data_IF_336304326298
#
_entry.id   IF_336304326298
#
_cell.length_a   1.000
_cell.length_b   1.000
_cell.length_c   1.000
_cell.angle_alpha   90.00
_cell.angle_beta   90.00
_cell.angle_gamma   90.00
#
_symmetry.space_group_name_H-M   'P 1'
#
loop_
_entity.id
_entity.type
_entity.pdbx_description
1 polymer ?
#
# COMPACT_ATOMS: atom_id res chain seq x y z
N UNK A 1 7.82 18.00 -20.79
CA UNK A 1 8.16 16.29 -19.71
C UNK A 1 6.62 15.51 -19.65
N UNK A 2 6.73 14.32 -19.83
CA UNK A 2 5.24 13.94 -19.65
C UNK A 2 5.43 12.91 -17.98
N UNK A 3 4.38 13.17 -17.30
CA UNK A 3 4.37 12.71 -16.45
C UNK A 3 3.96 11.29 -16.59
N UNK A 4 4.79 10.11 -16.10
CA UNK A 4 4.12 9.18 -15.97
C UNK A 4 3.37 8.57 -14.43
N UNK A 5 2.42 8.15 -14.64
CA UNK A 5 1.69 6.79 -13.42
C UNK A 5 1.29 7.87 -12.41
N UNK A 6 0.49 7.20 -11.48
CA UNK A 6 -0.69 8.07 -10.74
C UNK A 6 0.02 8.63 -9.98
N UNK A 7 1.77 8.83 -9.93
CA UNK A 7 2.28 10.01 -8.54
C UNK A 7 3.16 11.26 -9.08
N UNK A 8 2.64 11.32 -10.96
CA UNK A 8 3.23 13.16 -11.54
C UNK A 8 4.67 12.39 -10.99
N UNK A 9 5.33 11.20 -11.76
CA UNK A 9 6.97 11.13 -11.78
C UNK A 9 6.92 11.65 -12.92
N UNK A 10 8.09 12.66 -13.30
CA UNK A 10 8.64 13.42 -14.14
C UNK A 10 9.55 12.65 -14.69
N UNK A 11 9.81 11.40 -15.42
CA UNK A 11 10.74 11.13 -15.85
C UNK A 11 11.53 11.49 -17.03
N UNK A 12 12.53 11.86 -16.41
CA UNK A 12 13.89 12.74 -17.43
C UNK A 12 14.42 11.88 -18.56
N UNK A 13 14.15 10.72 -18.42
CA UNK A 13 15.03 9.52 -19.52
C UNK A 13 13.29 9.04 -20.29
N UNK A 14 13.35 9.49 -21.45
CA UNK A 14 12.50 9.03 -22.53
C UNK A 14 12.62 7.85 -22.89
N UNK A 15 14.04 7.18 -22.95
CA UNK A 15 13.84 5.59 -22.77
C UNK A 15 13.27 4.79 -21.56
N UNK A 16 13.51 5.09 -20.42
CA UNK A 16 13.00 4.56 -19.54
C UNK A 16 11.15 4.93 -19.10
N UNK A 17 11.04 5.70 -19.78
CA UNK A 17 9.91 6.39 -19.83
C UNK A 17 8.57 5.20 -20.71
N UNK A 18 9.39 4.77 -22.01
CA UNK A 18 8.82 4.11 -22.78
C UNK A 18 9.08 2.78 -22.12
N UNK A 19 9.99 1.83 -21.87
CA UNK A 19 10.43 0.71 -21.04
C UNK A 19 9.27 0.37 -20.27
N UNK A 20 9.35 1.45 -19.43
CA UNK A 20 7.94 1.14 -18.11
C UNK A 20 6.27 1.93 -18.46
N UNK A 21 5.85 2.57 -19.34
CA UNK A 21 5.06 2.38 -19.87
C UNK A 21 4.69 0.82 -20.85
N UNK A 22 5.39 0.80 -21.73
CA UNK A 22 5.32 -0.85 -22.73
C UNK A 22 4.83 -1.71 -21.31
N UNK A 23 5.98 -1.85 -20.27
CA UNK A 23 5.75 -2.92 -18.83
C UNK A 23 4.28 -2.63 -18.77
N UNK A 24 4.30 -1.76 -17.93
CA UNK A 24 3.20 -1.02 -17.33
C UNK A 24 1.36 -1.71 -18.71
N UNK A 25 1.58 -1.46 -19.80
CA UNK A 25 0.57 -2.08 -20.70
C UNK A 25 0.67 -3.69 -20.66
N UNK A 26 1.37 -4.12 -20.85
CA UNK A 26 1.96 -5.98 -20.62
C UNK A 26 1.24 -6.62 -19.64
N UNK A 27 1.41 -5.52 -18.11
CA UNK A 27 1.12 -5.52 -17.02
C UNK A 27 -0.92 -5.80 -17.03
N UNK A 28 -1.21 -4.91 -17.72
CA UNK A 28 -2.83 -5.17 -17.88
C UNK A 28 -3.58 -5.98 -18.53
N UNK A 29 -3.15 -6.17 -19.60
CA UNK A 29 -3.00 -7.22 -20.69
C UNK A 29 -2.75 -8.55 -19.94
N UNK A 30 -1.64 -8.90 -18.94
CA UNK A 30 -1.75 -9.95 -18.29
C UNK A 30 -2.83 -9.83 -17.05
N UNK A 31 -3.10 -9.25 -16.20
CA UNK A 31 -3.98 -9.33 -15.47
C UNK A 31 -5.63 -9.87 -16.00
N UNK A 32 -5.88 -9.20 -17.06
CA UNK A 32 -7.11 -9.65 -17.78
C UNK A 32 -7.36 -10.65 -17.81
N UNK A 33 -5.76 -11.34 -18.65
CA UNK A 33 -5.82 -12.84 -18.91
C UNK A 33 -5.88 -13.55 -18.02
N UNK A 34 -4.93 -13.46 -16.89
CA UNK A 34 -4.96 -14.28 -15.61
C UNK A 34 -6.64 -14.04 -15.00
N UNK A 35 -7.38 -13.06 -15.10
CA UNK A 35 -8.21 -13.40 -14.53
C UNK A 35 -9.91 -13.84 -15.38
N UNK A 36 -9.63 -14.18 -16.72
CA UNK A 36 -10.35 -14.74 -17.18
C UNK A 36 -10.11 -16.16 -16.89
N UNK A 37 -12.02 -16.79 -17.03
CA UNK A 37 -12.76 -17.79 -16.70
C UNK A 37 -13.39 -18.88 -17.55
N UNK A 38 -13.31 -19.90 -18.17
CA UNK A 38 -14.40 -20.43 -18.89
C UNK A 38 -15.95 -19.88 -18.92
N UNK A 39 -16.09 -19.45 -17.32
CA UNK A 39 -17.22 -19.55 -16.54
C UNK A 39 -17.56 -17.90 -16.57
N UNK A 40 -18.25 -17.04 -17.44
CA UNK A 40 -18.51 -15.19 -17.55
C UNK A 40 -18.54 -15.36 -16.23
N UNK A 41 -19.32 -15.67 -15.30
CA UNK A 41 -20.02 -15.30 -13.87
C UNK A 41 -18.25 -14.72 -13.55
N UNK A 42 -17.43 -15.68 -13.57
CA UNK A 42 -16.21 -15.94 -12.46
C UNK A 42 -15.48 -14.84 -13.18
N UNK A 43 -15.66 -14.91 -14.77
CA UNK A 43 -14.89 -13.49 -15.46
C UNK A 43 -14.92 -12.61 -14.76
N UNK A 44 -16.66 -12.15 -14.55
CA UNK A 44 -16.69 -10.56 -14.68
C UNK A 44 -16.37 -10.57 -13.00
N UNK A 45 -16.33 -11.39 -11.85
CA UNK A 45 -16.28 -10.71 -10.82
C UNK A 45 -14.88 -10.55 -10.44
N UNK A 46 -14.03 -11.75 -11.28
CA UNK A 46 -12.48 -11.43 -10.77
C UNK A 46 -11.91 -10.24 -11.93
N UNK A 47 -12.80 -9.87 -12.59
CA UNK A 47 -12.26 -8.86 -13.43
C UNK A 47 -12.81 -7.24 -13.16
N UNK A 48 -13.79 -7.52 -12.11
CA UNK A 48 -14.54 -6.35 -11.83
C UNK A 48 -13.16 -4.85 -10.81
N UNK A 49 -12.62 -5.44 -10.33
CA UNK A 49 -11.66 -4.40 -9.38
C UNK A 49 -10.30 -4.06 -10.68
N UNK A 50 -10.32 -5.12 -11.38
CA UNK A 50 -9.19 -4.89 -12.74
C UNK A 50 -9.28 -3.83 -13.33
N UNK A 51 -10.41 -3.67 -13.69
CA UNK A 51 -11.11 -2.72 -14.86
C UNK A 51 -11.87 -1.59 -14.06
N UNK A 52 -12.15 -1.37 -12.69
CA UNK A 52 -12.43 -0.22 -12.00
C UNK A 52 -11.20 0.73 -11.74
N UNK A 53 -9.86 -0.34 -12.84
CA UNK A 53 -8.84 0.61 -12.53
C UNK A 53 -7.62 0.84 -11.24
N UNK A 54 -6.88 1.79 -10.89
CA UNK A 54 -6.22 1.52 -9.69
C UNK A 54 -4.89 2.41 -10.18
N UNK A 55 -3.84 2.84 -9.59
CA UNK A 55 -2.36 3.54 -9.20
C UNK A 55 -1.67 2.43 -9.79
N UNK A 56 -1.78 0.75 -9.84
CA UNK A 56 -0.91 0.37 -10.19
C UNK A 56 0.65 0.68 -9.67
N UNK A 57 0.65 1.08 -8.58
CA UNK A 57 2.00 1.30 -8.09
C UNK A 57 3.13 0.04 -7.56
N UNK A 58 2.45 -0.96 -7.56
CA UNK A 58 3.18 -2.81 -6.81
C UNK A 58 3.77 -2.66 -8.21
N UNK A 59 3.19 -2.72 -9.72
CA UNK A 59 3.46 -3.20 -10.94
C UNK A 59 4.72 -1.96 -11.41
N UNK A 60 4.60 -1.02 -11.11
CA UNK A 60 5.06 0.01 -11.28
C UNK A 60 7.04 -0.13 -10.17
N UNK A 61 6.91 -0.60 -8.98
CA UNK A 61 7.61 -0.60 -8.46
C UNK A 61 8.56 -1.91 -9.24
N UNK A 62 7.98 -3.04 -9.68
CA UNK A 62 8.61 -4.17 -10.10
C UNK A 62 9.45 -3.70 -11.59
N UNK A 63 8.52 -2.83 -12.23
CA UNK A 63 8.88 -2.43 -13.63
C UNK A 63 10.27 -1.65 -13.45
N UNK A 64 10.47 -0.68 -12.34
CA UNK A 64 11.36 0.58 -11.80
C UNK A 64 12.66 -0.62 -11.44
N UNK A 65 12.46 -1.32 -10.60
CA UNK A 65 13.33 -2.32 -10.26
C UNK A 65 13.98 -3.32 -11.26
N UNK A 66 13.35 -3.63 -12.21
CA UNK A 66 13.59 -4.63 -12.98
C UNK A 66 14.70 -3.78 -14.26
N UNK A 67 14.76 -2.10 -13.93
CA UNK A 67 15.76 -1.42 -14.82
C UNK A 67 17.32 -1.66 -14.31
N UNK A 68 17.62 -1.95 -13.51
CA UNK A 68 18.97 -2.36 -12.75
C UNK A 68 19.60 -3.96 -12.95
N UNK A 69 18.75 -4.76 -14.20
CA UNK A 69 19.19 -5.74 -14.66
C UNK A 69 18.72 -6.02 -16.01
N UNK A 70 17.74 -6.93 -16.91
CA UNK A 70 17.45 -7.18 -17.89
C UNK A 70 15.50 -6.98 -17.92
N UNK A 71 15.40 -5.50 -18.26
CA UNK A 71 14.10 -5.48 -17.98
C UNK A 71 13.11 -6.17 -19.26
N UNK A 72 13.74 -6.45 -19.67
CA UNK A 72 12.61 -7.46 -20.91
C UNK A 72 12.83 -8.62 -20.70
N UNK A 73 13.34 -9.66 -19.38
CA UNK A 73 13.46 -10.70 -19.11
C UNK A 73 11.67 -11.19 -18.85
N UNK A 74 11.86 -12.87 -19.43
CA UNK A 74 10.27 -13.01 -19.43
C UNK A 74 9.59 -13.24 -17.91
N UNK A 75 9.75 -13.29 -16.71
CA UNK A 75 9.86 -13.53 -15.46
C UNK A 75 9.47 -11.91 -15.39
N UNK A 76 10.02 -10.78 -15.86
CA UNK A 76 9.22 -9.29 -15.30
C UNK A 76 7.86 -9.19 -15.30
N UNK A 77 7.46 -9.48 -16.15
CA UNK A 77 5.96 -9.06 -16.61
C UNK A 77 5.05 -9.73 -15.59
N UNK A 78 5.25 -11.69 -15.86
CA UNK A 78 4.15 -12.52 -14.69
C UNK A 78 4.53 -12.05 -13.69
N UNK A 79 5.70 -11.62 -12.73
CA UNK A 79 6.05 -11.49 -11.51
C UNK A 79 5.28 -10.10 -10.75
N UNK A 80 4.91 -8.76 -11.71
CA UNK A 80 4.28 -7.79 -11.41
C UNK A 80 2.55 -7.76 -11.83
N UNK A 81 2.16 -9.13 -12.29
CA UNK A 81 0.30 -9.22 -12.63
C UNK A 81 0.75 -10.17 -11.40
N UNK A 82 1.88 -10.91 -10.37
CA UNK A 82 0.82 -11.46 -9.32
C UNK A 82 1.38 -10.86 -8.09
N UNK A 83 1.98 -9.78 -7.98
CA UNK A 83 2.03 -9.02 -7.19
C UNK A 83 0.02 -8.00 -7.13
N UNK A 84 0.02 -7.66 -8.50
CA UNK A 84 -0.98 -6.86 -8.56
C UNK A 84 -2.22 -7.70 -8.52
N UNK A 85 -2.41 -9.07 -8.65
CA UNK A 85 -3.32 -10.30 -8.28
C UNK A 85 -3.46 -10.54 -6.92
N UNK A 86 -2.50 -10.43 -6.12
CA UNK A 86 -2.34 -10.56 -4.83
C UNK A 86 -2.87 -9.84 -4.09
N UNK A 87 -2.59 -8.46 -4.24
CA UNK A 87 -3.55 -7.14 -3.81
C UNK A 87 -4.94 -6.59 -4.57
N UNK A 88 -5.37 -7.51 -5.46
CA UNK A 88 -6.93 -6.97 -5.66
C UNK A 88 -7.29 -8.46 -4.91
N UNK A 89 -6.90 -9.67 -4.33
CA UNK A 89 -7.11 -10.40 -4.01
C UNK A 89 -7.18 -10.13 -2.56
N UNK A 90 -6.43 -9.40 -2.00
CA UNK A 90 -6.27 -8.90 -0.29
C UNK A 90 -7.82 -7.95 -0.44
N UNK A 91 -8.10 -6.84 -1.58
CA UNK A 91 -8.81 -6.01 -1.65
C UNK A 91 -9.87 -6.87 -1.64
N UNK A 92 -10.57 -7.55 -2.16
CA UNK A 92 -11.81 -8.53 -2.29
C UNK A 92 -12.01 -8.66 -1.11
N UNK A 93 -11.17 -9.40 -0.06
CA UNK A 93 -11.49 -10.06 1.16
C UNK A 93 -11.34 -8.36 2.31
N UNK A 94 -10.49 -7.22 2.09
CA UNK A 94 -10.84 -6.24 2.71
C UNK A 94 -12.14 -5.81 2.79
N UNK A 95 -12.45 -5.50 1.69
CA UNK A 95 -14.43 -5.30 1.59
C UNK A 95 -15.15 -5.64 2.06
N UNK A 96 -15.00 -7.18 2.38
CA UNK A 96 -16.22 -8.33 3.40
C UNK A 96 -16.11 -7.90 4.50
N UNK A 97 -14.70 -8.02 5.16
CA UNK A 97 -14.05 -7.27 6.52
C UNK A 97 -14.47 -6.04 7.09
N UNK A 98 -14.26 -4.69 6.27
CA UNK A 98 -14.76 -3.87 6.17
C UNK A 98 -16.08 -3.36 5.95
N UNK A 99 -17.31 -3.97 5.86
CA UNK A 99 -18.41 -4.26 5.09
C UNK A 99 -18.63 -2.81 4.37
N UNK A 100 -17.46 -2.39 3.02
CA UNK A 100 -17.57 -1.36 2.19
C UNK A 100 -18.64 -1.63 1.17
N UNK A 101 -18.95 -0.76 0.88
CA UNK A 101 -19.84 -0.42 -0.14
C UNK A 101 -19.49 0.05 -1.22
N UNK A 102 -18.16 0.40 -1.30
CA UNK A 102 -17.66 1.19 -2.75
C UNK A 102 -16.33 1.02 -2.44
N UNK A 103 -15.44 0.22 -3.55
CA UNK A 103 -13.99 0.10 -4.00
C UNK A 103 -13.63 0.89 -5.19
N UNK A 104 -12.35 1.93 -5.24
CA UNK A 104 -12.19 2.37 -6.49
C UNK A 104 -13.10 3.48 -7.59
N UNK A 105 -14.05 3.39 -6.89
CA UNK A 105 -15.70 4.75 -7.72
C UNK A 105 -16.18 4.04 -7.95
N UNK A 106 -16.34 2.29 -7.30
CA UNK A 106 -17.59 1.54 -8.16
C UNK A 106 -17.94 0.85 -6.83
N UNK A 107 -19.17 0.12 -7.01
CA UNK A 107 -19.51 -0.89 -5.86
C UNK A 107 -18.80 -1.83 -5.74
N UNK A 108 -18.12 -2.63 -3.89
CA UNK A 108 -17.70 -2.93 -3.82
C UNK A 108 -18.35 -4.73 -4.45
N UNK A 109 -17.59 -5.67 -4.51
CA UNK A 109 -17.94 -6.97 -4.65
C UNK A 109 -19.01 -7.58 -3.62
N UNK A 110 -18.52 -7.45 -2.55
CA UNK A 110 -19.65 -7.92 -1.31
C UNK A 110 -20.73 -7.30 -1.39
N UNK A 111 -20.57 -5.98 -1.83
CA UNK A 111 -21.87 -4.85 -2.26
C UNK A 111 -22.91 -5.60 -3.26
N UNK A 112 -22.17 -5.64 -4.31
CA UNK A 112 -22.69 -5.98 -5.57
C UNK A 112 -23.26 -7.93 -5.71
N UNK A 113 -22.52 -8.52 -4.72
CA UNK A 113 -22.98 -9.92 -5.04
C UNK A 113 -22.70 -10.78 -4.17
N UNK A 114 -22.67 -9.84 -2.30
CA UNK A 114 -22.72 -10.88 -1.40
C UNK A 114 -21.43 -11.26 -0.74
N UNK A 115 -21.11 -11.97 -0.21
CA UNK A 115 -19.52 -11.48 0.99
C UNK A 115 -18.69 -13.34 0.36
N UNK A 116 -20.05 -14.44 -0.08
CA UNK A 116 -19.35 -15.30 -0.08
C UNK A 116 -18.99 -15.42 -1.26
N UNK A 117 -19.29 -14.56 -2.53
CA UNK A 117 -18.81 -14.02 -4.02
C UNK A 117 -17.71 -13.37 -3.65
N UNK A 118 -17.33 -12.07 -3.08
CA UNK A 118 -16.59 -11.41 -2.78
C UNK A 118 -14.77 -12.32 -2.07
N UNK A 119 -15.16 -13.09 -1.12
CA UNK A 119 -14.44 -14.04 -0.25
C UNK A 119 -13.52 -14.97 -1.58
N UNK A 120 -14.51 -15.74 -2.12
CA UNK A 120 -14.02 -16.87 -3.25
C UNK A 120 -13.65 -16.13 -4.34
N UNK A 121 -14.08 -15.07 -5.11
CA UNK A 121 -13.35 -14.20 -6.47
C UNK A 121 -11.78 -13.54 -5.79
N UNK A 122 -11.20 -13.66 -4.35
CA UNK A 122 -10.30 -13.22 -3.48
C UNK A 122 -9.38 -14.92 -3.89
N UNK A 123 -9.77 -15.80 -2.75
CA UNK A 123 -9.54 -16.78 -3.69
C UNK A 123 -9.02 -17.36 -4.84
N UNK A 124 -9.83 -17.10 -5.63
CA UNK A 124 -9.85 -17.27 -6.88
C UNK A 124 -8.39 -16.37 -7.60
N UNK A 125 -8.14 -14.94 -7.39
CA UNK A 125 -7.27 -14.52 -7.81
C UNK A 125 -5.65 -14.77 -7.11
N UNK A 126 -5.98 -15.06 -5.86
CA UNK A 126 -4.79 -16.22 -5.03
C UNK A 126 -4.29 -17.46 -6.06
N UNK A 127 -5.30 -18.44 -6.68
CA UNK A 127 -5.22 -19.75 -7.43
C UNK A 127 -4.35 -19.48 -8.52
N UNK A 128 -5.10 -17.99 -9.02
CA UNK A 128 -4.07 -17.60 -10.73
C UNK A 128 -2.95 -16.87 -10.44
N UNK A 129 -2.81 -16.08 -8.96
CA UNK A 129 -1.30 -15.57 -8.73
C UNK A 129 0.33 -17.03 -8.68
N UNK A 130 -0.86 -18.10 -8.17
CA UNK A 130 -0.08 -19.23 -7.54
C UNK A 130 0.01 -20.11 -9.05
N UNK A 131 -0.32 -19.94 -9.94
CA UNK A 131 -0.38 -20.96 -10.95
C UNK A 131 0.54 -20.04 -11.84
N UNK A 132 1.10 -18.42 -11.77
CA UNK A 132 2.19 -17.71 -12.41
C UNK A 132 3.12 -18.01 -11.25
N UNK A 133 2.66 -17.92 -10.25
CA UNK A 133 4.35 -18.18 -9.16
C UNK A 133 4.87 -19.72 -10.06
N UNK A 134 4.20 -20.86 -9.93
CA UNK A 134 4.77 -21.97 -10.09
C UNK A 134 5.74 -22.02 -11.77
N UNK A 135 5.19 -21.00 -12.41
CA UNK A 135 6.02 -20.66 -14.06
C UNK A 135 7.07 -20.03 -13.77
N UNK A 136 7.24 -19.44 -12.18
CA UNK A 136 9.16 -18.17 -12.41
C UNK A 136 9.90 -18.60 -11.46
N UNK A 137 9.20 -20.28 -10.63
CA UNK A 137 9.83 -21.45 -10.51
C UNK A 137 9.78 -21.21 -8.60
N UNK A 138 10.66 -21.98 -8.26
CA UNK A 138 10.26 -22.62 -6.69
C UNK A 138 10.66 -21.24 -5.44
N UNK A 139 11.52 -20.54 -5.95
CA UNK A 139 12.22 -19.10 -4.75
C UNK A 139 10.96 -18.61 -5.04
N UNK A 140 10.47 -18.17 -6.39
CA UNK A 140 9.47 -17.04 -6.23
C UNK A 140 8.79 -17.51 -5.77
N UNK A 141 7.64 -18.53 -5.35
CA UNK A 141 6.50 -19.04 -4.71
C UNK A 141 7.16 -18.94 -3.33
N UNK A 142 8.47 -19.54 -2.74
CA UNK A 142 8.72 -18.86 -1.16
C UNK A 142 8.42 -17.47 -1.09
N UNK A 143 9.18 -16.75 -1.85
CA UNK A 143 9.15 -15.24 -1.43
C UNK A 143 7.51 -14.50 -1.23
N UNK A 144 6.88 -15.35 -2.48
CA UNK A 144 5.60 -14.74 -2.21
C UNK A 144 4.81 -15.39 -0.56
N UNK A 145 5.07 -16.59 -0.75
CA UNK A 145 4.53 -17.18 0.43
C UNK A 145 4.37 -16.61 1.97
N UNK A 146 6.12 -16.19 1.96
CA UNK A 146 6.21 -15.60 3.28
C UNK A 146 6.00 -14.00 3.10
N UNK A 147 6.05 -13.43 2.01
CA UNK A 147 5.44 -12.09 2.29
C UNK A 147 3.66 -11.73 2.49
N UNK A 148 2.54 -12.99 2.08
CA UNK A 148 1.49 -13.43 2.59
C UNK A 148 1.23 -13.23 3.69
N UNK A 149 2.09 -14.42 4.46
CA UNK A 149 2.13 -14.81 5.83
C UNK A 149 2.46 -13.43 6.23
N UNK A 150 3.47 -12.82 6.48
CA UNK A 150 3.64 -11.48 6.74
C UNK A 150 2.44 -10.35 6.71
N UNK A 151 1.57 -10.38 5.42
CA UNK A 151 0.72 -9.28 5.31
C UNK A 151 -0.69 -9.98 6.08
N UNK A 152 -0.89 -11.11 6.00
CA UNK A 152 -1.88 -12.16 6.97
C UNK A 152 -1.81 -11.40 8.47
N UNK A 153 -0.70 -11.54 8.52
CA UNK A 153 -0.30 -11.74 10.13
C UNK A 153 -0.48 -9.88 10.46
N UNK A 154 0.13 -8.55 9.57
CA UNK A 154 -0.44 -7.85 9.89
C UNK A 154 -1.51 -6.97 10.16
N UNK A 155 -2.61 -7.97 9.09
CA UNK A 155 -4.19 -8.04 9.31
C UNK A 155 -4.70 -8.32 10.26
N UNK A 156 -4.54 -9.54 11.03
CA UNK A 156 -4.68 -10.29 11.84
C UNK A 156 -4.21 -9.29 13.63
N UNK A 157 -2.84 -8.78 13.52
CA UNK A 157 -2.13 -7.68 14.51
C UNK A 157 -3.13 -6.65 14.87
N UNK A 158 -3.67 -5.69 13.65
CA UNK A 158 -4.49 -4.66 13.32
C UNK A 158 -5.91 -4.86 13.99
N UNK A 159 -6.67 -6.32 13.93
CA UNK A 159 -7.84 -6.44 14.21
C UNK A 159 -7.87 -6.68 15.53
N UNK A 160 -6.80 -7.38 16.03
CA UNK A 160 -6.66 -7.69 17.67
C UNK A 160 -6.02 -6.79 18.43
N UNK A 161 -5.68 -5.82 18.09
CA UNK A 161 -4.57 -4.40 18.70
C UNK A 161 -3.41 -4.95 19.64
N UNK A 162 -2.78 -3.91 20.25
CA UNK A 162 -1.79 -4.07 20.81
C UNK A 162 -1.94 -4.86 21.96
N UNK A 163 -1.29 -6.21 22.49
CA UNK A 163 -1.40 -7.11 23.53
C UNK A 163 -0.31 -7.27 24.35
N UNK A 164 -0.11 -7.96 25.76
CA UNK A 164 0.92 -8.55 26.36
C UNK A 164 1.45 -6.93 26.57
N UNK A 165 1.31 -5.77 26.86
CA UNK A 165 2.02 -4.32 27.19
C UNK A 165 2.70 -3.83 26.24
N UNK A 166 2.79 -4.69 25.00
CA UNK A 166 3.37 -3.98 23.53
C UNK A 166 3.30 -2.76 23.41
N UNK A 167 4.34 -1.95 22.97
CA UNK A 167 4.07 -0.17 22.81
C UNK A 167 2.86 -0.31 21.93
N UNK A 168 2.17 0.80 21.73
CA UNK A 168 1.18 0.75 20.43
C UNK A 168 1.89 1.70 19.29
N UNK A 169 2.60 2.43 18.97
CA UNK A 169 3.19 2.50 18.23
C UNK A 169 4.81 1.99 17.51
N UNK A 170 5.17 1.14 17.88
CA UNK A 170 5.77 0.02 17.75
C UNK A 170 4.61 -1.15 16.78
N UNK A 171 4.00 -1.55 17.69
CA UNK A 171 2.40 -2.29 17.14
C UNK A 171 2.22 -1.78 15.95
N UNK A 172 1.70 -0.54 15.75
CA UNK A 172 0.80 -0.18 14.36
C UNK A 172 1.94 -0.12 13.27
N UNK A 173 3.29 0.38 13.69
CA UNK A 173 4.46 -0.25 12.69
C UNK A 173 4.65 -1.28 12.31
N UNK A 174 4.39 -1.93 12.81
CA UNK A 174 4.64 -3.59 12.81
C UNK A 174 3.54 -4.45 12.08
N UNK A 175 2.29 -3.59 11.93
CA UNK A 175 1.30 -4.02 11.35
C UNK A 175 1.29 -3.37 9.76
N UNK A 176 1.29 -2.13 9.90
CA UNK A 176 2.10 -1.66 8.73
C UNK A 176 2.95 -2.04 7.46
N UNK A 177 4.31 -2.58 7.95
CA UNK A 177 5.41 -3.50 7.75
C UNK A 177 4.59 -4.85 7.08
N UNK A 178 4.05 -5.41 8.07
CA UNK A 178 2.96 -6.32 7.45
C UNK A 178 2.04 -6.39 6.33
N UNK A 179 1.28 -5.55 7.03
CA UNK A 179 0.31 -5.02 5.91
C UNK A 179 0.94 -4.69 4.11
N UNK A 180 1.53 -3.46 4.64
CA UNK A 180 1.54 -2.57 3.26
C UNK A 180 3.18 -2.60 2.68
N UNK A 181 4.31 -2.86 3.21
CA UNK A 181 5.50 -2.79 3.42
C UNK A 181 5.79 -4.52 2.91
N UNK A 182 5.20 -5.34 3.12
CA UNK A 182 6.18 -6.53 2.38
C UNK A 182 5.25 -6.94 1.00
N UNK A 183 4.62 -6.47 0.68
CA UNK A 183 4.26 -6.63 -0.49
C UNK A 183 4.50 -5.47 -1.79
N UNK A 184 4.93 -4.29 -0.90
CA UNK A 184 6.12 -3.75 -2.06
C UNK A 184 7.50 -3.45 -1.28
N UNK A 185 7.77 -4.73 -0.97
CA UNK A 185 9.51 -5.42 -0.75
C UNK A 185 9.47 -6.48 -1.56
N UNK A 186 8.32 -7.10 -1.98
CA UNK A 186 8.11 -8.11 -2.78
C UNK A 186 8.18 -7.77 -4.54
N UNK A 187 7.47 -6.35 -4.20
CA UNK A 187 7.43 -5.91 -5.86
C UNK A 187 8.76 -5.72 -6.18
N UNK A 188 9.86 -4.92 -5.34
CA UNK A 188 10.49 -4.62 -6.04
C UNK A 188 11.58 -5.69 -5.90
N UNK A 189 11.73 -6.34 -5.26
CA UNK A 189 12.27 -7.99 -4.75
C UNK A 189 12.54 -8.34 -6.63
N UNK A 190 11.08 -8.88 -6.79
CA UNK A 190 10.82 -9.57 -7.86
C UNK A 190 11.50 -8.59 -9.36
N UNK A 191 11.10 -7.49 -9.29
CA UNK A 191 11.64 -6.46 -10.61
C UNK A 191 13.06 -6.78 -10.78
N UNK A 192 14.23 -6.75 -9.51
CA UNK A 192 15.29 -7.18 -9.55
C UNK A 192 16.01 -8.25 -9.65
N UNK A 193 15.01 -9.48 -8.75
CA UNK A 193 15.65 -10.65 -9.19
C UNK A 193 15.11 -11.45 -10.49
N UNK A 194 13.95 -11.08 -11.19
CA UNK A 194 13.63 -11.72 -12.44
C UNK A 194 14.28 -10.88 -13.75
N UNK A 195 14.66 -9.68 -13.50
CA UNK A 195 15.29 -9.28 -14.60
C UNK A 195 16.90 -9.43 -14.30
N UNK A 196 17.44 -10.62 -13.32
CA UNK A 196 18.99 -11.14 -13.15
C UNK A 196 19.54 -10.18 -12.92
N UNK A 197 19.57 -8.79 -12.02
CA UNK A 197 20.29 -7.93 -11.06
C UNK A 197 21.10 -8.89 -10.24
N UNK A 198 22.06 -8.27 -9.75
CA UNK A 198 22.85 -8.76 -8.86
C UNK A 198 21.93 -9.12 -7.13
N UNK A 199 22.59 -10.16 -6.96
CA UNK A 199 22.37 -9.96 -5.11
C UNK A 199 22.12 -8.69 -4.75
N UNK A 200 22.86 -8.17 -4.00
CA UNK A 200 23.14 -6.52 -3.43
C UNK A 200 22.26 -6.30 -3.93
N UNK A 201 22.16 -5.65 -5.32
CA UNK A 201 20.75 -4.70 -6.07
C UNK A 201 19.53 -5.27 -5.56
N UNK A 202 19.31 -6.52 -5.23
CA UNK A 202 18.30 -7.23 -4.94
C UNK A 202 17.87 -6.97 -3.53
N UNK A 203 19.11 -7.08 -2.88
CA UNK A 203 18.48 -6.98 -1.14
C UNK A 203 18.69 -5.18 -0.80
N UNK A 204 19.34 -4.15 -1.24
CA UNK A 204 18.71 -2.84 -1.81
C UNK A 204 17.37 -2.25 -1.89
N UNK A 205 16.99 -3.04 -3.14
CA UNK A 205 15.87 -2.88 -3.33
C UNK A 205 14.57 -3.37 -2.94
N UNK A 206 14.37 -4.69 -2.04
CA UNK A 206 13.88 -5.34 -1.20
C UNK A 206 13.76 -4.11 0.07
N UNK A 207 14.75 -3.95 0.76
CA UNK A 207 14.94 -3.05 1.97
C UNK A 207 14.46 -1.65 1.44
N UNK A 208 14.08 -1.00 0.26
CA UNK A 208 13.64 0.22 -0.16
C UNK A 208 11.92 0.12 -0.15
N UNK A 209 11.71 -1.34 -1.03
CA UNK A 209 10.46 -0.92 -0.91
C UNK A 209 9.49 -1.36 0.15
N UNK A 210 10.14 -2.30 1.33
CA UNK A 210 9.54 -2.24 2.80
C UNK A 210 9.46 -0.87 3.34
N UNK A 211 10.46 0.24 3.15
CA UNK A 211 10.44 1.06 3.91
C UNK A 211 9.73 2.40 3.36
N UNK A 212 9.44 2.03 1.87
CA UNK A 212 8.18 3.19 1.42
C UNK A 212 7.14 2.65 1.52
N UNK A 213 6.84 1.50 1.37
CA UNK A 213 5.58 1.01 1.94
C UNK A 213 5.18 1.27 3.41
N UNK A 214 5.86 1.34 4.05
CA UNK A 214 5.24 1.74 5.62
C UNK A 214 5.47 3.28 5.19
N UNK A 215 5.74 4.09 5.14
CA UNK A 215 6.36 5.77 4.13
C UNK A 215 5.13 5.97 4.00
N UNK A 216 4.78 5.39 2.85
CA UNK A 216 3.34 5.27 1.98
C UNK A 216 2.33 5.53 2.68
N UNK A 217 2.06 4.35 3.84
CA UNK A 217 0.87 4.14 4.11
C UNK A 217 0.52 5.26 5.58
N UNK A 218 1.78 5.74 6.34
CA UNK A 218 1.70 6.74 7.36
C UNK A 218 1.65 8.17 6.47
N UNK A 219 1.91 8.48 5.12
CA UNK A 219 1.28 9.43 4.21
C UNK A 219 0.04 9.30 3.99
N UNK A 220 -0.60 8.49 3.95
CA UNK A 220 -2.19 8.01 3.85
C UNK A 220 -3.06 8.34 4.98
N UNK A 221 -2.63 7.77 5.75
CA UNK A 221 -2.83 8.30 7.44
C UNK A 221 -2.84 9.75 7.60
N UNK A 222 -2.07 10.15 7.29
CA UNK A 222 -1.80 11.63 8.14
C UNK A 222 -2.74 12.74 7.44
N UNK A 223 -2.67 11.92 5.23
CA UNK A 223 -3.76 12.83 4.41
C UNK A 223 -5.50 12.51 4.97
N UNK A 224 -5.52 11.66 5.42
CA UNK A 224 -6.91 11.02 6.23
C UNK A 224 -7.40 12.24 6.99
N UNK A 225 -6.58 12.65 8.25
CA UNK A 225 -6.55 13.79 9.10
C UNK A 225 -6.49 14.81 8.03
N UNK A 226 -5.37 14.97 7.67
CA UNK A 226 -4.85 16.78 7.33
C UNK A 226 -6.24 17.35 6.09
N UNK A 227 -6.56 16.16 4.97
CA UNK A 227 -7.03 16.68 3.88
C UNK A 227 -8.91 17.28 3.93
N UNK A 228 -8.91 18.04 3.20
CA UNK A 228 -10.08 18.60 3.15
C UNK A 228 -11.17 17.86 1.96
N UNK A 229 -12.47 17.29 2.15
CA UNK A 229 -13.44 16.80 1.67
C UNK A 229 -13.13 16.99 0.30
N UNK A 230 -12.49 18.06 -0.40
CA UNK A 230 -12.57 18.79 -1.85
C UNK A 230 -11.32 17.75 -2.82
N UNK A 231 -9.95 17.66 -2.23
CA UNK A 231 -9.20 17.15 -2.33
C UNK A 231 -8.77 15.42 -2.38
N UNK A 232 -9.03 14.98 -1.43
CA UNK A 232 -8.63 13.21 -1.39
C UNK A 232 -9.62 12.43 -2.25
N UNK A 233 -11.32 13.01 -2.29
CA UNK A 233 -11.79 12.20 -2.91
C UNK A 233 -12.46 10.78 -1.79
N UNK A 234 -12.03 11.28 -0.76
CA UNK A 234 -12.78 10.10 0.53
C UNK A 234 -12.98 11.22 1.63
N UNK A 235 -14.28 10.81 2.71
CA UNK A 235 -14.50 11.36 3.66
C UNK A 235 -13.36 11.75 4.37
N UNK A 236 -12.61 12.63 4.79
CA UNK A 236 -11.82 12.92 5.87
C UNK A 236 -11.96 12.31 7.28
N UNK A 237 -11.21 11.86 8.00
CA UNK A 237 -11.23 10.92 9.12
C UNK A 237 -12.17 9.68 9.14
N UNK A 238 -11.78 8.97 7.87
CA UNK A 238 -12.46 7.90 8.10
C UNK A 238 -12.15 6.52 8.88
N UNK A 239 -10.32 6.50 9.30
CA UNK A 239 -10.06 6.24 10.07
C UNK A 239 -10.37 6.25 11.48
N UNK A 240 -10.48 7.50 11.93
CA UNK A 240 -11.20 7.88 13.37
C UNK A 240 -13.08 7.03 13.49
N UNK A 241 -13.32 7.36 12.18
CA UNK A 241 -14.83 6.69 12.30
C UNK A 241 -14.92 5.28 12.36
N UNK A 242 -14.09 4.15 11.71
CA UNK A 242 -13.56 3.02 11.86
C UNK A 242 -12.74 2.67 12.87
N UNK A 243 -12.67 3.82 13.93
CA UNK A 243 -11.95 3.45 15.44
C UNK A 243 -10.70 2.60 15.43
N UNK A 244 -9.88 2.86 14.36
CA UNK A 244 -8.15 3.09 13.84
C UNK A 244 -7.31 4.23 14.74
N UNK A 245 -6.72 3.49 15.57
CA UNK A 245 -5.87 4.48 16.10
C UNK A 245 -4.57 4.74 15.13
N UNK A 246 -4.71 5.52 13.94
CA UNK A 246 -3.59 5.83 13.64
C UNK A 246 -2.38 6.81 14.05
N UNK A 247 -1.02 7.14 13.52
CA UNK A 247 0.25 7.69 14.25
C UNK A 247 0.00 8.85 14.85
N UNK A 248 -1.25 9.61 14.29
CA UNK A 248 -1.81 11.21 14.78
C UNK A 248 -2.20 10.97 16.60
N UNK A 249 -3.13 10.06 16.32
CA UNK A 249 -3.91 9.41 17.93
C UNK A 249 -3.37 8.44 18.67
N UNK A 250 -2.16 7.79 18.20
CA UNK A 250 -1.30 7.08 18.65
C UNK A 250 -0.06 8.47 19.42
N UNK A 251 0.33 9.33 19.16
CA UNK A 251 1.08 10.53 19.54
C UNK A 251 0.19 11.23 20.55
N UNK A 252 -1.38 11.71 20.43
CA UNK A 252 -1.69 12.19 20.88
C UNK A 252 -2.45 11.12 22.65
N UNK A 253 -2.21 10.15 22.63
CA UNK A 253 -2.51 9.32 23.88
C UNK A 253 -0.82 8.88 24.64
N UNK A 254 -0.14 9.02 24.05
CA UNK A 254 1.65 8.71 24.57
C UNK A 254 1.42 10.50 25.10
N UNK A 255 1.36 11.49 24.63
CA UNK A 255 1.85 12.74 25.23
C UNK A 255 0.60 13.25 26.13
N UNK A 256 -0.70 12.62 25.80
CA UNK A 256 -1.78 12.73 27.31
C UNK A 256 -1.45 12.38 28.00
N UNK A 257 -0.43 10.89 28.40
CA UNK A 257 0.01 9.96 29.47
C UNK A 257 1.13 10.65 29.95
N UNK A 258 1.88 11.20 29.05
CA UNK A 258 3.09 11.69 29.55
C UNK A 258 3.20 13.03 30.14
N UNK A 259 2.18 13.88 30.05
CA UNK A 259 2.33 15.35 30.15
C UNK A 259 0.49 15.50 31.26
N UNK A 260 -0.12 14.72 31.04
CA UNK A 260 -1.39 15.02 31.59
C UNK A 260 -2.07 16.61 31.54
N UNK A 261 -2.18 17.03 29.90
CA UNK A 261 -2.61 17.99 29.94
C UNK A 261 -4.25 18.00 29.83
N UNK A 262 -4.87 18.90 30.26
CA UNK A 262 -6.31 18.75 30.22
C UNK A 262 -7.37 18.53 28.77
N UNK A 263 -6.32 19.67 27.38
CA UNK A 263 -6.64 19.47 26.70
C UNK A 263 -6.22 18.52 26.06
N UNK A 264 -5.12 17.84 25.93
CA UNK A 264 -5.17 15.90 25.53
C UNK A 264 -5.63 15.72 25.61
N UNK A 265 -5.89 15.33 27.01
CA UNK A 265 -6.76 14.29 27.63
C UNK A 265 -8.79 14.10 27.27
N UNK A 266 -9.23 15.84 27.21
CA UNK A 266 -10.21 16.22 26.49
C UNK A 266 -10.52 15.15 25.13
N UNK A 267 -9.43 15.58 24.70
CA UNK A 267 -9.46 14.91 22.75
C UNK A 267 -9.56 13.65 23.11
N UNK A 268 -8.32 12.92 23.83
CA UNK A 268 -8.17 11.30 23.49
C UNK A 268 -9.79 10.94 24.29
N UNK A 269 -10.75 11.63 25.36
CA UNK A 269 -11.76 11.09 25.57
C UNK A 269 -12.80 11.02 24.42
N UNK A 270 -12.65 12.31 23.84
CA UNK A 270 -13.37 12.53 22.53
C UNK A 270 -13.52 11.57 21.34
N UNK A 271 -12.04 11.19 21.09
CA UNK A 271 -11.67 10.01 20.17
C UNK A 271 -12.48 8.70 20.70
N UNK A 272 -12.47 8.63 21.94
CA UNK A 272 -13.18 7.43 22.63
C UNK A 272 -14.33 7.33 22.80
N UNK A 273 -15.30 7.80 22.32
CA UNK A 273 -16.77 8.54 22.33
C UNK A 273 -16.93 7.71 20.85
N UNK A 274 -18.76 7.63 20.97
CA UNK A 274 -18.80 7.03 19.36
C UNK A 274 -18.85 8.20 18.24
N UNK A 275 -17.88 7.76 17.21
CA UNK A 275 -17.80 8.87 16.14
C UNK A 275 -18.52 8.27 14.95
N UNK A 276 -19.40 8.02 15.24
CA UNK A 276 -20.49 7.48 14.32
C UNK A 276 -21.74 8.56 13.60
N UNK A 277 -21.40 9.51 15.33
CA UNK A 277 -22.29 10.95 15.27
C UNK A 277 -21.32 12.17 14.60
N UNK A 278 -22.05 12.64 13.36
CA UNK A 278 -21.19 13.22 12.19
C UNK A 278 -20.56 14.41 13.48
N UNK A 279 -21.08 14.96 14.32
CA UNK A 279 -20.79 16.48 14.97
C UNK A 279 -19.56 15.86 16.12
N UNK A 280 -19.68 14.72 16.55
CA UNK A 280 -18.52 14.26 17.70
C UNK A 280 -17.27 14.23 16.75
N UNK A 281 -17.41 13.24 14.98
CA UNK A 281 -16.71 13.07 14.50
C UNK A 281 -15.61 14.41 13.68
N UNK A 282 -16.51 15.43 13.43
CA UNK A 282 -15.89 16.87 13.08
C UNK A 282 -15.13 17.09 13.73
N UNK A 283 -15.88 17.57 15.20
CA UNK A 283 -15.13 17.86 16.54
C UNK A 283 -13.71 17.28 16.50
N UNK A 284 -13.80 15.99 16.88
CA UNK A 284 -12.65 14.80 17.35
C UNK A 284 -11.38 15.59 15.71
N UNK A 285 -12.00 15.60 14.54
CA UNK A 285 -10.91 15.69 13.42
C UNK A 285 -10.48 17.03 13.63
N UNK A 286 -11.51 18.03 13.50
CA UNK A 286 -10.78 19.41 13.77
C UNK A 286 -9.82 19.75 14.97
N UNK A 287 -10.18 18.76 16.25
CA UNK A 287 -9.06 19.30 17.41
C UNK A 287 -7.88 18.27 16.58
N UNK A 288 -7.92 17.19 16.26
CA UNK A 288 -6.25 16.96 15.37
C UNK A 288 -5.52 17.25 14.25
N UNK A 289 -6.33 17.91 13.44
CA UNK A 289 -5.82 18.92 12.56
C UNK A 289 -4.73 19.68 13.15
N UNK A 290 -5.16 20.62 14.56
CA UNK A 290 -4.23 21.70 15.34
C UNK A 290 -3.45 21.17 16.20
N UNK A 291 -3.83 20.22 16.14
CA UNK A 291 -2.70 19.37 17.66
C UNK A 291 -1.25 19.26 17.11
N UNK A 292 -0.20 19.17 18.03
CA UNK A 292 1.10 18.55 17.86
C UNK A 292 1.23 17.53 17.38
N UNK A 293 0.53 16.79 17.70
CA UNK A 293 0.31 15.08 17.35
C UNK A 293 0.14 14.88 16.25
N UNK A 294 -0.32 15.92 15.25
CA UNK A 294 -0.20 15.43 14.07
C UNK A 294 1.15 16.08 13.12
N UNK A 295 1.57 17.05 13.54
CA UNK A 295 3.15 17.69 13.07
C UNK A 295 3.97 16.46 13.53
N UNK A 296 3.69 15.98 14.57
CA UNK A 296 5.10 14.87 14.65
C UNK A 296 4.80 13.51 14.07
N UNK A 297 3.40 13.41 13.74
CA UNK A 297 3.48 12.25 13.01
C UNK A 297 3.82 12.46 11.33
N UNK A 298 3.70 13.83 10.83
CA UNK A 298 4.42 14.07 9.66
C UNK A 298 5.59 13.85 9.36
N UNK A 299 6.51 14.18 10.37
CA UNK A 299 7.96 14.68 10.77
C UNK A 299 8.16 12.71 10.63
N UNK A 300 7.54 12.20 11.23
CA UNK A 300 7.93 10.75 11.68
C UNK A 300 7.94 10.02 9.94
N UNK A 301 7.15 10.31 9.21
CA UNK A 301 6.58 9.82 7.74
C UNK A 301 7.45 10.47 7.01
N UNK A 302 8.06 11.64 7.24
CA UNK A 302 9.41 12.58 6.48
C UNK A 302 10.51 11.52 6.47
N UNK A 303 10.58 11.16 7.81
CA UNK A 303 12.07 10.87 8.44
C UNK A 303 12.00 8.53 7.76
N UNK A 304 10.80 7.95 7.50
CA UNK A 304 10.41 7.04 6.90
C UNK A 304 10.78 7.41 5.49
N UNK A 305 10.27 8.38 4.87
CA UNK A 305 10.77 8.27 3.13
C UNK A 305 12.06 8.45 3.00
N UNK A 306 12.75 9.55 3.91
CA UNK A 306 13.82 9.44 3.79
C UNK A 306 14.86 8.61 4.16
N UNK A 307 14.70 7.40 4.77
CA UNK A 307 15.43 5.97 5.31
C UNK A 307 14.92 5.19 4.33
N UNK A 308 14.00 5.54 3.54
CA UNK A 308 13.73 4.66 2.40
C UNK A 308 14.90 5.14 1.16
N UNK A 309 14.85 6.26 1.13
CA UNK A 309 15.94 7.46 -0.19
C UNK A 309 16.99 6.99 0.11
N UNK A 310 17.74 6.92 1.71
CA UNK A 310 18.91 6.69 2.19
C UNK A 310 19.35 4.73 1.48
N UNK A 311 18.16 4.41 1.94
CA UNK A 311 18.46 2.62 1.26
C UNK A 311 19.13 2.79 -0.49
N UNK A 312 18.86 3.54 -0.88
CA UNK A 312 19.05 3.54 -2.52
C UNK A 312 20.48 3.87 -2.31
N UNK A 313 21.36 4.56 -1.35
CA UNK A 313 22.61 4.66 -1.57
C UNK A 313 23.49 4.23 -2.44
N UNK A 314 23.54 2.58 -2.36
CA UNK A 314 24.47 1.68 -3.01
C UNK A 314 24.37 1.39 -4.16
N UNK A 315 23.12 2.04 -5.17
CA UNK A 315 22.79 1.79 -6.64
C UNK A 315 23.44 2.99 -7.06
N UNK A 316 23.67 2.19 -8.17
CA UNK A 316 24.41 2.99 -9.83
C UNK A 316 23.16 3.99 -9.58
N UNK A 317 23.98 5.20 -10.07
CA UNK A 317 22.87 6.37 -10.89
C UNK A 317 22.67 6.14 -12.25
N UNK A 318 21.52 6.28 -11.99
CA UNK A 318 20.71 6.08 -13.52
C UNK A 318 18.97 6.29 -13.49
N UNK A 319 18.38 6.19 -14.45
CA UNK A 319 17.07 6.93 -14.11
C UNK A 319 16.05 6.07 -13.54
N UNK A 320 16.26 5.07 -13.15
CA UNK A 320 15.22 4.14 -12.07
C UNK A 320 15.69 4.60 -11.03
N UNK A 321 17.08 4.44 -10.12
CA UNK A 321 17.05 5.38 -9.16
C UNK A 321 16.34 6.53 -9.37
N UNK A 322 16.74 7.59 -9.71
CA UNK A 322 16.31 8.41 -9.72
C UNK A 322 14.51 8.82 -9.81
N UNK A 323 14.28 8.10 -10.20
CA UNK A 323 12.31 7.54 -10.15
C UNK A 323 11.98 7.01 -8.87
N UNK A 324 12.81 5.92 -8.31
CA UNK A 324 12.53 5.85 -7.16
C UNK A 324 12.61 6.55 -6.23
N UNK A 325 13.50 7.51 -6.04
CA UNK A 325 13.84 8.58 -5.48
C UNK A 325 12.44 9.48 -5.30
N UNK A 326 12.21 10.10 -6.06
CA UNK A 326 11.04 10.83 -6.62
C UNK A 326 9.80 9.86 -6.41
N UNK A 327 9.56 9.20 -5.89
CA UNK A 327 8.90 8.33 -5.24
C UNK A 327 8.60 8.81 -3.54
N UNK A 328 9.77 8.90 -3.02
CA UNK A 328 9.99 9.01 -1.77
C UNK A 328 9.48 10.44 -1.59
N UNK A 329 10.24 11.59 -2.65
CA UNK A 329 9.32 12.85 -2.33
C UNK A 329 8.04 12.88 -2.81
N UNK A 330 7.29 12.07 -3.68
CA UNK A 330 6.12 12.42 -3.45
C UNK A 330 4.96 11.90 -2.51
N UNK A 331 5.98 10.85 -1.65
CA UNK A 331 5.00 10.46 -0.44
C UNK A 331 5.24 11.68 0.70
N UNK A 332 6.62 12.21 0.45
CA UNK A 332 6.62 13.62 1.73
C UNK A 332 5.66 14.55 1.20
N UNK A 333 5.15 15.30 0.00
CA UNK A 333 4.87 15.89 -0.52
C UNK A 333 3.34 15.57 -0.27
N UNK A 334 2.73 14.05 0.21
CA UNK A 334 1.30 13.84 0.57
C UNK A 334 1.42 14.33 2.04
N UNK A 335 2.34 14.02 2.80
CA UNK A 335 2.26 14.28 4.17
C UNK A 335 2.18 15.36 4.54
N UNK A 336 2.67 16.30 3.82
CA UNK A 336 3.18 17.88 3.67
C UNK A 336 1.84 18.63 3.48
#
# INVERSE_FOLDING_TARGET
MTVVGPFGLSVRDQALEADVQAGMAAVEEGLLAATKSEVPFITGAAQHLVRAGGKRFRPLLVMLAAQFGDPYAPGVVPSAVVVELTHLATLYHDDVMDEAEVRRGVDSANSRWGNSVAVLTGDFLFARASHILADLGPEAVRIQAEAFERLVTGQILETAGPRDGRDPVEHYLDVLSGKTGSLMAVACRFGAMMSGADETVVDVLTQYGERLGVAFQLADDVLDIASDSHESGKTPGTDLREGIATLPVLHLRERAERLGLPEDLALCALLDSDLTDDARHAEALAGLRVHPALEQARRDTIRYAEDARAALAPLPECGARASLMELCDAVVHRAG
#
